data_IF_787048948076
#
_entry.id   IF_787048948076
#
_cell.length_a   1.000
_cell.length_b   1.000
_cell.length_c   1.000
_cell.angle_alpha   90.00
_cell.angle_beta   90.00
_cell.angle_gamma   90.00
#
_symmetry.space_group_name_H-M   'P 1'
#
loop_
_entity.id
_entity.type
_entity.pdbx_description
1 polymer ?
#
# COMPACT_ATOMS: atom_id res chain seq x y z
N UNK A 1 -20.47 7.13 4.75
CA UNK A 1 -20.26 5.91 4.35
C UNK A 1 -20.66 4.89 3.97
N UNK A 2 -21.48 4.37 2.88
CA UNK A 2 -22.12 2.87 3.48
C UNK A 2 -20.92 1.42 3.25
N UNK A 3 -20.54 1.03 3.77
CA UNK A 3 -19.82 0.56 4.20
C UNK A 3 -20.51 -1.24 3.28
N UNK A 4 -19.91 -1.96 2.53
CA UNK A 4 -19.89 -2.89 1.91
C UNK A 4 -18.81 -3.77 2.18
N UNK A 5 -19.00 -4.18 3.12
CA UNK A 5 -17.53 -5.24 3.95
C UNK A 5 -17.39 -6.02 3.36
N UNK A 6 -18.37 -6.93 2.80
CA UNK A 6 -18.32 -8.43 1.84
C UNK A 6 -17.48 -8.16 0.57
N UNK A 7 -17.24 -6.93 0.10
CA UNK A 7 -16.50 -6.58 -1.29
C UNK A 7 -15.74 -5.84 -1.05
N UNK A 8 -14.64 -6.27 -0.70
CA UNK A 8 -12.88 -5.70 -0.28
C UNK A 8 -12.53 -5.76 -1.95
N UNK A 9 -12.29 -4.49 -2.27
CA UNK A 9 -11.19 -4.32 -3.35
C UNK A 9 -9.59 -4.14 -2.76
N UNK A 10 -8.57 -4.00 -3.88
CA UNK A 10 -7.46 -3.47 -3.80
C UNK A 10 -7.61 -1.88 -3.97
N UNK A 11 -7.52 -0.55 -3.29
CA UNK A 11 -8.07 0.35 -3.64
C UNK A 11 -6.18 1.28 -3.43
N UNK A 12 -5.72 1.61 -5.05
CA UNK A 12 -4.50 2.02 -4.93
C UNK A 12 -4.54 3.59 -4.83
N UNK A 13 -3.94 4.68 -3.77
CA UNK A 13 -3.69 6.23 -3.56
C UNK A 13 -3.08 6.72 -5.17
N UNK A 14 -1.97 5.83 -5.66
CA UNK A 14 -1.29 6.53 -6.72
C UNK A 14 -1.56 5.12 -7.73
N UNK A 15 -2.51 5.65 -8.98
CA UNK A 15 -2.41 4.54 -9.56
C UNK A 15 -1.71 3.33 -9.79
N UNK A 16 -2.32 2.12 -10.24
CA UNK A 16 -1.72 1.16 -10.95
C UNK A 16 -0.52 1.30 -11.98
N UNK A 17 -0.83 2.09 -12.73
CA UNK A 17 0.47 2.60 -13.66
C UNK A 17 1.77 2.93 -13.34
N UNK A 18 1.88 3.23 -12.06
CA UNK A 18 2.94 3.88 -11.54
C UNK A 18 3.79 2.73 -10.89
N UNK A 19 4.65 2.04 -11.81
CA UNK A 19 5.55 0.48 -11.58
C UNK A 19 6.11 1.15 -10.25
N UNK A 20 6.63 2.36 -9.66
CA UNK A 20 7.64 2.79 -8.99
C UNK A 20 6.49 2.60 -7.17
N UNK A 21 5.69 2.64 -7.13
CA UNK A 21 4.67 2.58 -6.20
C UNK A 21 3.26 1.19 -6.34
N UNK A 22 3.09 0.50 -7.47
CA UNK A 22 2.64 0.08 -7.71
C UNK A 22 2.01 -1.35 -6.88
N UNK A 23 3.41 -1.80 -6.23
CA UNK A 23 3.33 -2.96 -5.33
C UNK A 23 3.42 -2.14 -3.35
N UNK A 24 3.63 -1.10 -4.10
CA UNK A 24 4.04 -0.60 -2.21
C UNK A 24 2.85 -0.68 -1.15
N UNK A 25 3.47 -1.40 -0.49
CA UNK A 25 2.16 -1.42 0.89
C UNK A 25 1.61 -0.01 1.19
N UNK A 26 2.28 0.90 1.20
CA UNK A 26 1.50 2.37 1.64
C UNK A 26 1.09 2.56 0.59
N UNK A 27 0.88 2.48 -0.72
CA UNK A 27 0.15 2.76 -1.81
C UNK A 27 -1.44 2.04 -2.29
N UNK A 28 -1.17 0.88 -1.28
CA UNK A 28 -2.43 0.18 -1.80
C UNK A 28 -3.42 0.10 0.12
N UNK A 29 -4.54 0.37 -0.47
CA UNK A 29 -6.24 -0.09 1.06
C UNK A 29 -6.75 -0.68 0.39
N UNK A 30 -7.22 -1.50 1.61
CA UNK A 30 -8.67 -2.53 1.44
C UNK A 30 -9.91 -1.62 1.91
N UNK A 31 -10.49 -1.40 1.12
CA UNK A 31 -12.01 -0.35 0.70
C UNK A 31 -12.91 -1.11 0.28
N UNK A 32 -13.99 -0.95 0.96
CA UNK A 32 -15.24 -1.72 0.25
C UNK A 32 -15.50 -1.01 -0.88
N UNK A 33 -15.90 -1.83 -2.30
CA UNK A 33 -16.08 -1.52 -3.79
C UNK A 33 -16.63 0.17 -3.63
N UNK A 34 -18.20 0.56 -2.47
CA UNK A 34 -18.12 2.12 -2.59
C UNK A 34 -17.38 3.04 -2.03
N UNK A 35 -16.19 2.31 -1.20
CA UNK A 35 -15.44 3.63 -0.83
C UNK A 35 -14.37 3.21 -1.81
N UNK A 36 -13.89 2.53 -2.37
CA UNK A 36 -13.07 2.80 -3.28
C UNK A 36 -13.89 3.43 -4.62
N UNK A 37 -14.52 3.23 -4.67
CA UNK A 37 -14.95 4.17 -5.76
C UNK A 37 -15.00 5.56 -5.86
N UNK A 38 -15.53 6.09 -3.93
CA UNK A 38 -15.72 7.80 -3.46
C UNK A 38 -14.15 7.99 -3.75
N UNK A 39 -12.81 7.23 -3.13
CA UNK A 39 -12.48 8.02 -2.97
C UNK A 39 -11.64 8.12 -4.11
N UNK A 40 -11.73 7.21 -5.50
CA UNK A 40 -11.12 7.58 -6.59
C UNK A 40 -11.54 8.09 -7.71
N UNK A 41 -12.92 8.90 -7.16
CA UNK A 41 -13.29 10.15 -7.86
C UNK A 41 -13.31 10.97 -6.68
N UNK A 42 -12.63 10.94 -5.53
CA UNK A 42 -12.63 12.26 -4.78
C UNK A 42 -10.70 12.56 -4.21
N UNK A 43 -9.94 12.45 -5.37
CA UNK A 43 -8.11 12.48 -4.52
C UNK A 43 -7.58 13.30 -3.45
N UNK A 44 -8.64 14.30 -2.76
CA UNK A 44 -8.10 15.06 -1.90
C UNK A 44 -8.86 14.36 -0.89
N UNK A 45 -10.30 13.70 -1.22
CA UNK A 45 -10.51 12.82 0.04
C UNK A 45 -9.54 11.46 0.07
N UNK A 46 -9.38 10.84 -0.61
CA UNK A 46 -8.33 10.16 -0.72
C UNK A 46 -6.98 10.31 -0.19
N UNK A 47 -6.11 11.61 -0.21
CA UNK A 47 -5.34 11.94 0.34
C UNK A 47 -5.25 12.24 1.22
N UNK A 48 -6.00 12.92 2.18
CA UNK A 48 -6.68 13.38 3.39
C UNK A 48 -6.68 12.01 4.39
N UNK A 49 -7.39 10.84 3.53
CA UNK A 49 -7.27 9.36 4.07
C UNK A 49 -6.56 8.83 4.25
N UNK A 50 -5.50 8.77 3.46
CA UNK A 50 -4.11 8.11 3.11
C UNK A 50 -3.26 8.31 4.05
N UNK A 51 -3.25 10.06 4.63
CA UNK A 51 -2.50 10.43 5.48
C UNK A 51 -2.83 10.21 7.03
N UNK A 52 -3.80 10.36 7.04
CA UNK A 52 -4.46 9.53 8.52
C UNK A 52 -4.04 7.91 8.72
N UNK A 53 -3.74 7.53 7.97
CA UNK A 53 -3.47 6.23 8.22
C UNK A 53 -2.25 5.40 8.02
N UNK A 54 -1.38 6.30 7.23
CA UNK A 54 -0.03 5.95 7.13
C UNK A 54 1.02 7.33 7.33
N UNK A 55 0.56 8.38 7.76
CA UNK A 55 1.08 9.71 7.74
C UNK A 55 1.50 10.42 6.78
N UNK A 56 1.67 11.88 7.09
CA UNK A 56 1.49 12.70 5.78
C UNK A 56 3.03 12.35 4.84
N UNK A 57 4.18 12.40 5.68
CA UNK A 57 5.06 12.18 5.50
C UNK A 57 5.60 10.84 4.20
N UNK A 58 4.66 10.00 5.14
CA UNK A 58 4.91 8.83 4.52
C UNK A 58 4.14 8.90 2.87
N UNK A 59 3.09 9.28 2.66
CA UNK A 59 2.30 9.29 1.77
C UNK A 59 2.77 10.60 0.40
N UNK A 60 3.30 11.60 1.38
CA UNK A 60 4.15 12.73 0.40
C UNK A 60 5.59 11.95 -0.42
N UNK A 61 6.49 10.80 0.36
CA UNK A 61 7.00 10.02 -0.04
C UNK A 61 7.06 8.87 -1.56
N UNK A 62 5.60 8.57 -0.98
CA UNK A 62 5.00 7.70 -2.01
C UNK A 62 4.39 8.05 -3.18
N UNK A 63 3.90 9.75 -3.42
CA UNK A 63 3.63 10.29 -4.07
C UNK A 63 4.59 10.82 -5.13
N UNK A 64 5.82 11.30 -4.08
CA UNK A 64 6.95 11.88 -4.54
C UNK A 64 7.52 10.47 -5.66
N UNK A 65 7.53 9.04 -4.79
CA UNK A 65 8.02 8.07 -6.34
C UNK A 65 7.26 7.83 -7.00
N UNK A 66 5.62 7.89 -7.29
CA UNK A 66 5.17 7.28 -8.33
C UNK A 66 5.58 8.50 -9.24
N UNK A 67 6.03 9.90 -9.43
CA UNK A 67 6.55 10.57 -10.29
C UNK A 67 7.98 10.46 -10.57
N UNK A 68 8.78 9.09 -10.50
CA UNK A 68 9.60 8.80 -10.54
C UNK A 68 9.45 7.14 -11.83
N UNK A 69 9.55 7.42 -13.31
CA UNK A 69 9.46 6.56 -14.13
C UNK A 69 10.79 5.63 -13.86
N UNK A 70 10.03 3.94 -13.43
CA UNK A 70 10.63 2.88 -13.43
C UNK A 70 10.47 2.00 -14.33
N UNK A 71 11.69 1.28 -14.91
CA UNK A 71 11.40 -0.21 -15.74
C UNK A 71 11.41 -0.53 -15.29
N UNK A 72 11.10 -1.72 -14.64
CA UNK A 72 10.98 -3.23 -13.85
C UNK A 72 12.04 -4.18 -14.80
N UNK A 73 12.80 -4.88 -14.67
CA UNK A 73 13.49 -5.81 -15.57
C UNK A 73 12.54 -7.34 -14.81
N UNK A 74 12.80 -8.30 -16.02
CA UNK A 74 12.07 -9.46 -15.32
C UNK A 74 12.35 -10.20 -14.17
N UNK A 75 13.81 -10.31 -14.28
CA UNK A 75 14.03 -11.19 -12.96
C UNK A 75 13.81 -9.87 -11.48
N UNK A 76 13.74 -8.53 -11.64
CA UNK A 76 13.33 -8.02 -10.71
C UNK A 76 11.97 -8.18 -10.54
N UNK A 77 11.15 -8.08 -10.93
CA UNK A 77 9.58 -8.71 -11.39
C UNK A 77 9.76 -10.42 -10.16
N UNK A 78 10.04 -10.80 -10.67
CA UNK A 78 9.99 -12.45 -10.36
C UNK A 78 10.93 -12.37 -9.02
N UNK A 79 12.34 -11.75 -8.25
CA UNK A 79 12.69 -11.56 -6.64
C UNK A 79 11.14 -10.26 -6.35
N UNK A 80 10.54 -9.68 -7.02
CA UNK A 80 9.62 -9.10 -6.09
C UNK A 80 8.13 -9.94 -5.85
N UNK A 81 8.10 -10.37 -7.01
CA UNK A 81 7.38 -11.86 -6.76
C UNK A 81 7.59 -12.83 -5.63
N UNK A 82 8.38 -13.40 -5.65
CA UNK A 82 8.93 -14.66 -4.94
C UNK A 82 9.15 -14.00 -2.81
N UNK A 83 9.37 -12.55 -3.03
CA UNK A 83 9.30 -12.10 -1.90
C UNK A 83 7.95 -11.48 -1.28
N UNK A 84 7.29 -11.19 -2.00
CA UNK A 84 5.94 -11.01 -2.18
C UNK A 84 4.78 -12.50 -1.71
N UNK A 85 5.19 -13.41 -2.16
CA UNK A 85 4.72 -14.60 -1.60
C UNK A 85 5.41 -15.07 -0.35
N UNK A 86 6.64 -15.21 0.09
CA UNK A 86 7.01 -15.30 1.01
C UNK A 86 6.49 -14.42 2.20
N UNK A 87 6.24 -13.32 2.03
CA UNK A 87 5.39 -12.68 3.17
C UNK A 87 4.21 -12.83 3.12
N UNK A 88 3.35 -12.95 2.41
CA UNK A 88 2.12 -13.73 2.07
C UNK A 88 1.95 -15.28 3.19
N UNK A 89 2.91 -15.79 2.70
CA UNK A 89 2.95 -16.96 3.65
C UNK A 89 3.12 -16.56 5.17
N UNK A 90 4.44 -15.58 5.66
CA UNK A 90 4.57 -15.02 6.98
C UNK A 90 2.98 -14.40 7.47
N UNK A 91 2.73 -13.70 6.86
CA UNK A 91 0.93 -13.33 7.25
C UNK A 91 0.27 -13.98 7.48
N UNK A 92 -0.18 -15.13 6.57
CA UNK A 92 -0.71 -16.55 7.00
C UNK A 92 -0.63 -17.03 8.44
N UNK A 93 0.65 -17.20 8.53
CA UNK A 93 1.16 -18.09 9.66
C UNK A 93 0.75 -17.53 10.56
N UNK A 94 0.82 -15.45 10.97
CA UNK A 94 0.70 -14.95 11.99
C UNK A 94 -1.32 -14.62 12.59
N UNK A 95 -2.00 -14.71 10.92
CA UNK A 95 -3.16 -15.00 11.19
C UNK A 95 -3.50 -16.64 11.94
N UNK A 96 -3.26 -17.70 11.44
CA UNK A 96 -2.74 -18.81 12.22
C UNK A 96 -2.66 -18.71 13.91
N UNK A 97 -1.88 -17.85 13.93
CA UNK A 97 -1.59 -17.55 15.53
C UNK A 97 -2.48 -16.62 16.44
N UNK A 98 -3.39 -16.20 15.51
CA UNK A 98 -4.07 -15.87 16.43
C UNK A 98 -4.15 -13.76 16.43
N UNK A 99 -3.20 -12.92 15.20
CA UNK A 99 -2.65 -11.86 15.41
C UNK A 99 -3.29 -11.14 14.94
N UNK A 100 -4.54 -10.39 15.23
CA UNK A 100 -5.59 -9.32 14.58
C UNK A 100 -4.95 -7.68 13.93
N UNK A 101 -5.79 -7.34 13.52
CA UNK A 101 -5.25 -5.86 12.86
C UNK A 101 -4.72 -5.97 11.91
N UNK A 102 -3.94 -4.72 11.51
CA UNK A 102 -3.18 -4.61 10.34
C UNK A 102 -1.87 -5.54 10.59
N UNK A 103 -1.32 -6.12 10.00
CA UNK A 103 0.29 -6.73 9.75
C UNK A 103 0.63 -6.20 8.57
N UNK A 104 1.51 -5.43 9.10
CA UNK A 104 2.82 -4.61 7.59
C UNK A 104 3.66 -5.87 7.09
N UNK A 105 3.99 -5.68 6.17
CA UNK A 105 5.02 -6.49 5.19
C UNK A 105 5.80 -5.59 4.31
N UNK A 106 6.94 -6.03 4.08
CA UNK A 106 7.97 -5.36 3.53
C UNK A 106 8.52 -5.66 2.03
N UNK A 107 8.81 -5.10 1.48
CA UNK A 107 9.48 -5.17 -0.21
C UNK A 107 11.25 -5.64 -0.06
N UNK A 108 11.16 -5.62 -0.96
CA UNK A 108 13.17 -5.74 -1.75
C UNK A 108 13.32 -4.59 -1.13
N UNK A 109 14.38 -4.20 -0.48
CA UNK A 109 14.93 -3.04 -0.33
C UNK A 109 15.20 -2.08 -1.50
N UNK A 110 15.47 -2.38 -2.42
CA UNK A 110 16.07 -2.41 -3.64
C UNK A 110 14.55 -1.50 -4.03
N UNK A 111 13.86 -1.85 -4.07
CA UNK A 111 12.44 -1.14 -4.29
C UNK A 111 11.88 -0.48 -3.36
N UNK A 112 12.10 -0.31 -2.18
CA UNK A 112 11.17 0.07 -0.75
C UNK A 112 11.47 1.67 -0.72
N UNK A 113 13.17 1.80 -1.09
CA UNK A 113 13.63 3.71 -1.31
C UNK A 113 13.57 4.28 -0.04
N UNK A 114 13.64 3.19 1.00
CA UNK A 114 13.68 4.18 2.46
C UNK A 114 12.40 4.87 2.87
N UNK A 115 11.51 4.38 2.07
CA UNK A 115 9.89 4.49 2.87
C UNK A 115 9.42 3.75 4.12
N UNK A 116 9.63 4.35 5.00
CA UNK A 116 9.63 3.98 6.82
C UNK A 116 8.38 4.58 6.72
N UNK A 117 7.34 3.87 7.39
CA UNK A 117 6.03 4.16 8.30
C UNK A 117 6.63 5.39 9.39
N UNK A 118 6.35 6.94 9.20
CA UNK A 118 6.61 7.21 10.53
C UNK A 118 4.71 7.60 10.73
N UNK A 119 4.64 7.20 11.91
CA UNK A 119 3.34 7.00 12.75
C UNK A 119 3.38 8.30 13.71
N UNK A 120 3.44 9.64 13.19
CA UNK A 120 3.66 10.93 13.56
C UNK A 120 4.03 10.94 15.09
N UNK A 121 5.19 11.28 15.59
CA UNK A 121 5.14 11.32 17.13
C UNK A 121 3.72 12.34 17.39
N UNK A 122 3.27 11.59 18.53
CA UNK A 122 2.14 12.68 18.88
C UNK A 122 2.21 13.85 19.64
N UNK A 123 2.24 14.85 18.66
CA UNK A 123 2.62 16.50 19.23
C UNK A 123 1.70 16.71 20.88
#
# INVERSE_FOLDING_TARGET
>A
FHHERQKLHCSHFKSRRHKATRYHPYNAFAHCVGCHRKLEEDPYEFTAHAEIVYGEMTIERVARLACVPVRLKTWQMDGLYQHMKNELKRLQELREQGVTGRIEFTLPDWYQDGIQLRMGEAA
#
